data_IF_755811937510
#
_entry.id   IF_755811937510
#
_cell.length_a   1.000
_cell.length_b   1.000
_cell.length_c   1.000
_cell.angle_alpha   90.00
_cell.angle_beta   90.00
_cell.angle_gamma   90.00
#
_symmetry.space_group_name_H-M   'P 1'
#
loop_
_entity.id
_entity.type
_entity.pdbx_description
1 polymer ?
#
# COMPACT_ATOMS: atom_id res chain seq x y z
N UNK A 1 18.73 -13.33 -5.76
CA UNK A 1 17.22 -12.74 -4.79
C UNK A 1 16.32 -13.53 -4.92
N UNK A 2 16.66 -13.52 -3.49
CA UNK A 2 15.71 -14.79 -2.27
C UNK A 2 14.24 -14.39 -2.47
N UNK A 3 13.22 -15.13 -2.41
CA UNK A 3 11.90 -15.12 -2.80
C UNK A 3 10.89 -14.08 -2.39
N UNK A 4 11.56 -13.70 -0.80
CA UNK A 4 10.76 -12.45 0.06
C UNK A 4 11.45 -11.67 -0.52
N UNK A 5 12.34 -11.23 -1.19
CA UNK A 5 12.95 -10.19 -1.53
C UNK A 5 12.04 -9.88 -3.12
N UNK A 6 12.10 -10.99 -4.20
CA UNK A 6 11.65 -10.47 -4.64
C UNK A 6 9.58 -10.60 -4.62
N UNK A 7 8.93 -10.98 -3.58
CA UNK A 7 7.55 -10.87 -2.69
C UNK A 7 7.56 -9.55 -2.38
N UNK A 8 8.78 -8.45 -1.36
CA UNK A 8 8.43 -7.24 -0.86
C UNK A 8 9.07 -6.46 -1.92
N UNK A 9 9.78 -6.42 -3.46
CA UNK A 9 9.59 -5.52 -4.26
C UNK A 9 8.75 -5.83 -5.20
N UNK A 10 7.53 -6.75 -5.58
CA UNK A 10 6.33 -6.48 -6.40
C UNK A 10 4.91 -6.18 -5.77
N UNK A 11 5.17 -6.25 -3.89
CA UNK A 11 4.68 -5.24 -3.16
C UNK A 11 4.76 -4.00 -2.98
N UNK A 12 6.33 -3.68 -3.34
CA UNK A 12 6.57 -2.22 -3.40
C UNK A 12 6.11 -1.59 -4.58
N UNK A 13 6.13 -2.10 -5.68
CA UNK A 13 5.49 -1.64 -7.01
C UNK A 13 3.90 -1.47 -7.24
N UNK A 14 3.15 -2.23 -6.40
CA UNK A 14 1.87 -2.32 -5.98
C UNK A 14 1.57 -1.07 -5.27
N UNK A 15 2.41 -1.09 -4.45
CA UNK A 15 2.19 0.24 -3.03
C UNK A 15 2.06 1.60 -4.10
N UNK A 16 3.25 1.43 -5.01
CA UNK A 16 4.04 2.93 -5.71
C UNK A 16 2.59 3.09 -6.69
N UNK A 17 2.40 1.81 -7.34
CA UNK A 17 1.25 2.08 -8.07
C UNK A 17 -0.37 2.56 -7.39
N UNK A 18 -0.75 2.54 -6.49
CA UNK A 18 -1.89 2.57 -5.65
C UNK A 18 -1.67 4.22 -5.45
N UNK A 19 -0.64 4.23 -4.78
CA UNK A 19 -0.27 6.11 -4.57
C UNK A 19 -0.28 6.57 -5.46
N UNK A 20 -0.08 6.04 -6.99
CA UNK A 20 -0.17 6.96 -8.13
C UNK A 20 -1.78 7.32 -8.04
N UNK A 21 -2.20 5.99 -8.26
CA UNK A 21 -3.50 6.07 -8.80
C UNK A 21 -4.42 6.74 -7.63
N UNK A 22 -4.13 6.86 -6.40
CA UNK A 22 -5.07 7.51 -5.53
C UNK A 22 -4.43 9.29 -5.96
N UNK A 23 -3.41 9.42 -5.49
CA UNK A 23 -3.00 10.79 -5.97
C UNK A 23 -3.98 11.40 -7.06
N UNK A 24 -3.70 10.65 -8.57
CA UNK A 24 -4.32 11.28 -9.30
C UNK A 24 -5.53 11.14 -9.53
N UNK A 25 -6.32 9.95 -9.01
CA UNK A 25 -8.00 10.47 -8.59
C UNK A 25 -8.15 11.50 -7.85
N UNK A 26 -7.28 12.14 -6.57
CA UNK A 26 -7.36 13.13 -6.58
C UNK A 26 -7.09 14.75 -6.29
N UNK A 27 -6.38 14.37 -7.55
CA UNK A 27 -5.17 15.44 -7.81
C UNK A 27 -5.85 15.90 -9.47
N UNK A 28 -6.27 15.07 -10.44
CA UNK A 28 -6.60 15.66 -11.85
C UNK A 28 -8.06 15.25 -11.68
N UNK A 29 -8.92 16.19 -11.68
CA UNK A 29 -9.79 17.20 -12.17
C UNK A 29 -10.51 16.20 -13.71
N UNK A 30 -9.80 15.46 -13.97
CA UNK A 30 -9.86 15.28 -15.77
C UNK A 30 -10.25 13.64 -15.80
N UNK A 31 -9.96 13.33 -14.15
CA UNK A 31 -9.90 11.65 -13.91
C UNK A 31 -11.43 11.34 -14.04
N UNK A 32 -11.66 10.16 -15.12
CA UNK A 32 -13.39 9.19 -14.91
C UNK A 32 -13.31 9.00 -13.87
N UNK A 33 -13.66 8.98 -13.07
CA UNK A 33 -15.06 8.73 -11.70
C UNK A 33 -16.09 7.38 -11.78
N UNK A 34 -16.49 7.00 -12.59
CA UNK A 34 -17.50 5.94 -12.95
C UNK A 34 -17.18 4.80 -12.33
N UNK A 35 -16.13 4.31 -11.81
CA UNK A 35 -15.48 3.44 -10.74
C UNK A 35 -15.69 3.73 -9.69
N UNK A 36 -16.00 5.46 -8.83
CA UNK A 36 -16.29 5.57 -7.70
C UNK A 36 -17.55 5.16 -7.20
N UNK A 37 -18.46 5.37 -6.08
CA UNK A 37 -19.70 5.51 -5.61
C UNK A 37 -19.97 6.94 -5.32
N UNK A 38 -19.19 7.69 -4.52
CA UNK A 38 -19.36 8.77 -4.34
C UNK A 38 -18.21 9.82 -5.24
N UNK A 39 -19.07 10.06 -6.40
CA UNK A 39 -18.51 10.86 -7.15
C UNK A 39 -18.11 12.55 -6.75
N UNK A 40 -19.07 12.74 -6.40
CA UNK A 40 -19.32 14.25 -5.68
C UNK A 40 -18.63 14.49 -4.48
N UNK A 41 -18.44 13.59 -3.80
CA UNK A 41 -17.59 14.13 -2.94
C UNK A 41 -16.05 13.94 -2.84
N UNK A 42 -15.42 12.72 -4.22
CA UNK A 42 -14.19 13.08 -4.74
C UNK A 42 -13.89 14.58 -5.24
N UNK A 43 -15.21 15.03 -6.37
CA UNK A 43 -15.04 16.30 -7.08
C UNK A 43 -14.82 17.53 -5.89
N UNK A 44 -15.49 17.58 -4.51
CA UNK A 44 -15.32 18.78 -3.56
C UNK A 44 -13.88 18.40 -3.25
N UNK A 45 -13.19 17.37 -3.06
CA UNK A 45 -12.37 17.34 -2.28
C UNK A 45 -10.71 17.64 -3.68
N UNK A 46 -10.98 17.08 -4.53
CA UNK A 46 -10.15 17.79 -5.77
C UNK A 46 -10.16 19.21 -5.92
N UNK A 47 -11.18 19.66 -5.92
CA UNK A 47 -11.46 21.18 -5.47
C UNK A 47 -10.84 22.14 -4.64
N UNK A 48 -11.07 21.51 -3.56
CA UNK A 48 -10.34 21.70 -2.63
C UNK A 48 -9.08 21.98 -2.32
N UNK A 49 -8.07 20.40 -2.69
CA UNK A 49 -6.57 20.57 -2.89
C UNK A 49 -6.20 21.21 -3.58
N UNK A 50 -6.92 21.28 -4.96
CA UNK A 50 -6.70 22.58 -5.74
C UNK A 50 -6.34 23.92 -4.90
N UNK A 51 -7.21 24.06 -4.68
CA UNK A 51 -7.76 25.66 -4.00
C UNK A 51 -6.50 25.87 -2.93
N UNK A 52 -6.15 24.78 -2.04
CA UNK A 52 -5.21 24.77 -1.05
C UNK A 52 -3.66 24.80 -1.15
N UNK A 53 -3.38 24.14 -2.71
CA UNK A 53 -2.27 24.01 -3.69
C UNK A 53 -1.07 22.87 -2.74
N UNK A 54 -1.95 21.85 -2.16
CA UNK A 54 -1.52 20.88 -1.35
C UNK A 54 -1.15 19.31 -1.93
N UNK A 55 -1.05 19.09 -2.95
CA UNK A 55 -1.03 18.33 -3.97
C UNK A 55 0.24 17.19 -3.34
N UNK A 56 1.17 17.81 -3.06
CA UNK A 56 2.37 16.99 -3.24
C UNK A 56 2.36 16.91 -1.40
N UNK A 57 1.79 17.03 -0.35
CA UNK A 57 0.59 16.62 0.35
C UNK A 57 0.18 15.62 0.80
N UNK A 58 -0.63 15.48 0.05
CA UNK A 58 -1.45 14.52 -0.64
C UNK A 58 -1.39 13.42 -0.60
N UNK A 59 0.07 13.56 -1.33
CA UNK A 59 0.75 12.13 -2.49
C UNK A 59 1.26 11.55 -1.04
N UNK A 60 2.13 12.50 -0.71
CA UNK A 60 2.57 12.24 0.74
C UNK A 60 2.14 11.59 2.20
N UNK A 61 0.48 12.17 2.41
CA UNK A 61 -0.16 11.33 2.98
C UNK A 61 -0.74 10.25 2.97
N UNK A 62 -0.75 9.91 1.61
CA UNK A 62 -1.37 8.38 1.38
C UNK A 62 -0.29 7.76 0.58
N UNK A 63 1.08 7.87 0.77
CA UNK A 63 2.44 6.81 0.78
C UNK A 63 2.18 6.62 1.94
N UNK A 64 2.34 7.30 3.03
CA UNK A 64 2.39 6.77 4.19
C UNK A 64 1.48 5.85 4.52
N UNK A 65 0.40 6.16 4.63
CA UNK A 65 -0.94 5.79 5.23
C UNK A 65 -0.89 4.03 4.51
N UNK A 66 -0.82 4.02 3.38
CA UNK A 66 -0.97 3.28 2.52
C UNK A 66 0.92 2.11 3.00
N UNK A 67 1.51 2.96 3.01
CA UNK A 67 2.87 1.57 3.85
C UNK A 67 2.35 1.03 5.42
N UNK A 68 1.95 2.03 6.04
CA UNK A 68 1.26 1.22 6.88
C UNK A 68 0.34 0.35 7.53
N UNK A 69 -0.47 0.55 5.97
CA UNK A 69 -2.04 -0.90 6.05
C UNK A 69 -0.73 -1.67 5.42
N UNK A 70 -0.02 -1.94 4.62
CA UNK A 70 0.80 -3.03 3.97
C UNK A 70 1.80 -3.58 4.75
N UNK A 71 2.40 -2.76 6.03
CA UNK A 71 2.98 -3.32 6.86
C UNK A 71 2.14 -3.76 7.77
N UNK A 72 0.88 -3.85 8.38
CA UNK A 72 -0.10 -4.00 8.77
C UNK A 72 -0.57 -5.81 8.40
N UNK A 73 -1.00 -5.71 6.70
CA UNK A 73 -1.12 -6.95 6.33
C UNK A 73 -0.17 -7.96 6.75
N UNK A 74 1.41 -7.25 5.96
CA UNK A 74 2.73 -8.25 6.61
C UNK A 74 2.16 -8.96 7.90
N UNK A 75 2.38 -8.04 8.84
CA UNK A 75 2.58 -8.59 10.52
C UNK A 75 1.04 -9.20 10.58
N UNK A 76 0.12 -9.39 9.74
CA UNK A 76 -0.59 -10.03 10.37
C UNK A 76 -1.10 -11.29 9.76
N UNK A 77 0.17 -11.68 8.39
CA UNK A 77 0.47 -13.08 7.49
C UNK A 77 1.70 -13.39 8.40
N UNK A 78 2.57 -12.55 9.29
CA UNK A 78 3.83 -13.01 9.98
C UNK A 78 2.90 -13.68 11.20
N UNK A 79 1.90 -13.65 11.79
CA UNK A 79 1.00 -14.10 12.91
C UNK A 79 1.48 -13.43 14.08
N UNK A 80 1.69 -11.67 14.02
CA UNK A 80 1.71 -10.93 15.23
C UNK A 80 0.22 -10.93 15.65
N UNK A 81 0.89 -10.52 16.84
CA UNK A 81 -0.69 -10.38 18.30
C UNK A 81 -0.96 -11.37 18.27
N UNK A 82 -2.77 -11.61 18.88
CA UNK A 82 -3.41 -12.88 19.54
C UNK A 82 -3.51 -14.02 18.31
N UNK A 83 -3.31 -13.59 17.03
CA UNK A 83 -3.66 -14.14 15.97
C UNK A 83 -2.94 -15.44 15.98
N UNK A 84 -1.64 -14.99 16.14
CA UNK A 84 -0.82 -16.30 16.46
C UNK A 84 -1.06 -17.74 17.04
N UNK A 85 -2.04 -17.43 18.33
CA UNK A 85 -2.12 -18.57 18.93
C UNK A 85 -3.13 -19.20 18.07
N UNK A 86 -3.96 -19.04 17.74
CA UNK A 86 -5.21 -18.87 16.84
C UNK A 86 -5.15 -19.68 15.34
N UNK A 87 -4.69 -19.15 14.95
CA UNK A 87 -4.13 -19.32 12.95
C UNK A 87 -2.78 -18.61 12.71
N UNK A 88 -2.34 -19.20 11.81
CA UNK A 88 -1.17 -18.92 10.98
C UNK A 88 -1.29 -18.59 9.52
N UNK A 89 -0.79 -17.43 8.95
CA UNK A 89 -0.84 -18.33 6.99
C UNK A 89 1.31 -18.08 6.75
N UNK A 90 1.19 -19.20 6.45
CA UNK A 90 2.68 -19.72 5.68
C UNK A 90 2.65 -19.01 4.24
N UNK A 91 3.25 -18.84 4.16
CA UNK A 91 3.66 -18.30 2.44
C UNK A 91 4.69 -18.70 2.23
N UNK A 92 4.54 -19.91 1.12
CA UNK A 92 5.47 -20.72 0.52
C UNK A 92 5.91 -20.02 -1.14
N UNK A 93 6.86 -20.18 -1.59
CA UNK A 93 7.45 -19.80 -3.05
C UNK A 93 6.57 -21.18 -3.99
N UNK A 94 7.03 -20.78 -5.12
CA UNK A 94 6.42 -21.84 -6.10
C UNK A 94 6.71 -23.64 -5.69
N UNK A 95 8.02 -23.48 -5.12
CA UNK A 95 9.11 -24.51 -5.15
C UNK A 95 7.87 -25.33 -3.67
N UNK A 96 7.78 -25.00 -3.32
CA UNK A 96 6.81 -25.07 -1.70
C UNK A 96 7.55 -24.43 0.04
N UNK A 97 9.05 -23.85 -0.85
CA UNK A 97 9.89 -23.77 0.33
C UNK A 97 9.31 -22.27 1.57
N UNK A 98 9.19 -22.09 2.34
CA UNK A 98 8.44 -21.28 3.06
C UNK A 98 9.61 -19.74 3.07
N UNK A 99 8.72 -18.97 2.97
CA UNK A 99 9.48 -17.22 3.08
C UNK A 99 9.77 -17.04 4.51
N UNK A 100 10.70 -16.60 4.81
CA UNK A 100 11.35 -16.29 5.68
C UNK A 100 9.96 -15.58 6.73
N UNK A 101 10.12 -15.36 8.06
CA UNK A 101 9.47 -14.77 8.83
C UNK A 101 9.82 -13.38 8.98
N UNK A 102 8.79 -12.96 9.53
CA UNK A 102 8.74 -11.25 9.85
C UNK A 102 8.90 -10.14 8.70
N UNK A 103 8.30 -10.74 7.23
CA UNK A 103 8.61 -9.64 6.29
C UNK A 103 8.11 -8.02 6.62
N UNK A 104 6.78 -8.37 7.42
CA UNK A 104 6.88 -6.69 8.22
C UNK A 104 8.03 -5.78 8.39
N UNK A 105 9.10 -6.38 9.14
CA UNK A 105 10.49 -6.24 9.37
C UNK A 105 10.94 -5.29 8.15
N UNK A 106 11.06 -6.60 7.36
CA UNK A 106 11.24 -5.95 6.49
C UNK A 106 11.32 -4.54 5.14
N UNK A 107 10.04 -4.98 5.27
CA UNK A 107 8.87 -3.70 4.41
C UNK A 107 9.32 -2.32 4.62
N UNK A 108 10.09 -1.63 5.60
CA UNK A 108 10.62 -0.01 5.09
C UNK A 108 12.10 -0.38 4.94
N UNK A 109 12.22 -1.67 4.46
CA UNK A 109 13.76 -1.45 3.27
C UNK A 109 13.40 -1.65 2.21
N UNK A 110 11.91 -1.84 1.34
CA UNK A 110 11.45 -1.73 0.46
C UNK A 110 10.71 -0.63 -0.22
N UNK A 111 9.95 -0.19 0.89
CA UNK A 111 9.16 0.96 1.12
C UNK A 111 9.58 2.12 0.33
N UNK A 112 11.11 2.27 1.16
CA UNK A 112 11.73 3.55 1.43
C UNK A 112 12.57 3.53 0.21
N UNK A 113 13.02 2.78 -1.02
CA UNK A 113 13.74 3.10 -1.94
C UNK A 113 12.69 3.43 -3.38
N UNK A 114 13.04 4.76 -3.20
CA UNK A 114 12.50 5.36 -4.16
C UNK A 114 13.75 5.76 -5.21
#
# INVERSE_FOLDING_TARGET
MAAEERFLSELAKIHQYWVKTATQVLTDESTDLVAFENDEGIRQLQAAIKLANCQAQVESFIDQISSGIMHSILAGLDGSGSLKEISGVSLVDGDGQPLEAYLHELWPDYYTQR
#
